data_IF_804870539561
#
_entry.id   IF_804870539561
#
_cell.length_a   1.000
_cell.length_b   1.000
_cell.length_c   1.000
_cell.angle_alpha   90.00
_cell.angle_beta   90.00
_cell.angle_gamma   90.00
#
_symmetry.space_group_name_H-M   'P 1'
#
loop_
_entity.id
_entity.type
_entity.pdbx_description
1 polymer ?
#
# COMPACT_ATOMS: atom_id res chain seq x y z
N UNK A 1 3.82 11.00 40.29
CA UNK A 1 3.24 11.23 39.03
C UNK A 1 4.24 10.39 38.11
N UNK A 2 5.19 8.88 38.95
CA UNK A 2 5.19 7.91 37.86
C UNK A 2 4.61 7.11 37.11
N UNK A 3 3.23 6.94 37.17
CA UNK A 3 2.85 5.78 36.52
C UNK A 3 2.01 6.02 35.01
N UNK A 4 1.74 7.32 34.64
CA UNK A 4 1.40 7.68 33.28
C UNK A 4 2.67 7.08 32.51
N UNK A 5 3.79 7.12 32.79
CA UNK A 5 5.04 7.25 31.56
C UNK A 5 5.49 5.46 31.74
N UNK A 6 4.96 4.92 32.21
CA UNK A 6 4.92 3.24 31.99
C UNK A 6 4.24 2.83 31.49
N UNK A 7 2.65 3.13 31.18
CA UNK A 7 1.62 2.58 30.65
C UNK A 7 1.77 3.38 29.41
N UNK A 8 2.15 4.40 28.65
CA UNK A 8 2.02 4.80 27.74
C UNK A 8 3.23 4.04 26.58
N UNK A 9 4.66 3.80 27.27
CA UNK A 9 5.63 2.71 26.91
C UNK A 9 5.42 1.24 26.27
N UNK A 10 4.21 0.83 27.49
CA UNK A 10 3.86 -0.51 27.18
C UNK A 10 2.69 -0.45 25.96
N UNK A 11 2.40 0.48 25.59
CA UNK A 11 1.22 0.48 23.80
C UNK A 11 1.94 0.78 23.31
N UNK A 12 3.20 1.98 23.23
CA UNK A 12 4.17 2.42 22.18
C UNK A 12 4.77 1.57 21.55
N UNK A 13 5.47 0.58 22.58
CA UNK A 13 6.21 -0.81 22.16
C UNK A 13 5.41 -2.17 21.66
N UNK A 14 4.25 -1.96 21.64
CA UNK A 14 3.32 -2.83 20.80
C UNK A 14 2.69 -2.07 20.12
N UNK A 15 2.17 -0.88 19.61
CA UNK A 15 1.91 -0.36 18.22
C UNK A 15 3.43 -0.61 17.56
N UNK A 16 4.71 0.26 17.57
CA UNK A 16 5.57 0.00 17.20
C UNK A 16 5.91 -1.22 16.62
N UNK A 17 5.65 -2.63 17.09
CA UNK A 17 5.56 -4.06 16.38
C UNK A 17 4.50 -4.01 15.65
N UNK A 18 2.81 -3.46 15.77
CA UNK A 18 1.94 -3.79 14.95
C UNK A 18 2.42 -3.36 13.56
N UNK A 19 3.08 -1.93 13.87
CA UNK A 19 3.39 -1.38 12.64
C UNK A 19 3.98 -2.29 11.56
N UNK A 20 4.90 -3.17 11.86
CA UNK A 20 5.95 -3.97 11.03
C UNK A 20 4.67 -5.12 10.66
N UNK A 21 3.80 -5.34 10.33
CA UNK A 21 3.19 -6.20 9.90
C UNK A 21 2.63 -5.74 8.24
N UNK A 22 2.82 -6.86 7.66
CA UNK A 22 1.86 -6.63 6.13
C UNK A 22 0.82 -5.75 6.03
N UNK A 23 -0.19 -5.43 5.14
CA UNK A 23 -1.31 -4.64 5.21
C UNK A 23 -2.17 -5.45 5.89
N UNK A 24 -2.76 -7.23 5.57
CA UNK A 24 -3.90 -8.11 5.61
C UNK A 24 -3.23 -8.15 7.36
N UNK A 25 -2.33 -8.51 7.65
CA UNK A 25 -2.28 -9.23 8.56
C UNK A 25 -2.42 -7.69 9.91
N UNK A 26 -1.67 -7.13 9.51
CA UNK A 26 -2.82 -5.22 10.47
C UNK A 26 -4.04 -5.09 10.57
N UNK A 27 -4.42 -5.12 9.30
CA UNK A 27 -5.96 -4.95 9.49
C UNK A 27 -7.02 -5.69 10.31
N UNK A 28 -6.56 -6.79 9.92
CA UNK A 28 -7.27 -8.42 10.64
C UNK A 28 -6.84 -7.77 12.26
N UNK A 29 -5.57 -7.81 12.94
CA UNK A 29 -5.42 -7.65 14.51
C UNK A 29 -5.94 -6.94 14.77
N UNK A 30 -5.65 -5.55 14.27
CA UNK A 30 -6.21 -4.53 14.72
C UNK A 30 -7.80 -4.25 14.56
N UNK A 31 -8.33 -4.29 13.65
CA UNK A 31 -10.11 -4.78 13.96
C UNK A 31 -10.29 -5.71 14.61
N UNK A 32 -9.77 -7.14 15.05
CA UNK A 32 -10.36 -7.91 16.05
C UNK A 32 -10.16 -7.43 17.22
N UNK A 33 -8.95 -6.56 17.95
CA UNK A 33 -8.90 -6.18 19.10
C UNK A 33 -9.10 -4.75 19.09
N UNK A 34 -9.80 -3.99 18.00
CA UNK A 34 -10.49 -3.35 18.34
C UNK A 34 -11.97 -3.37 19.00
N UNK A 35 -12.69 -4.69 18.41
CA UNK A 35 -13.66 -5.64 18.39
C UNK A 35 -13.50 -5.84 19.77
N UNK A 36 -12.98 -6.35 20.72
CA UNK A 36 -12.66 -7.15 22.11
C UNK A 36 -12.76 -6.02 23.12
N UNK A 37 -12.00 -4.69 22.55
CA UNK A 37 -12.17 -3.77 23.63
C UNK A 37 -13.71 -3.16 23.60
N UNK A 38 -13.95 -3.07 22.56
CA UNK A 38 -15.37 -2.18 22.21
C UNK A 38 -15.86 -3.18 23.50
N UNK A 39 -16.16 -4.05 23.19
CA UNK A 39 -17.18 -5.40 23.71
C UNK A 39 -17.10 -5.48 25.09
N UNK A 40 -15.77 -5.25 25.60
CA UNK A 40 -15.72 -5.11 27.25
C UNK A 40 -15.91 -3.59 27.61
N UNK A 41 -15.43 -2.93 26.83
CA UNK A 41 -15.78 -1.43 27.15
C UNK A 41 -17.33 -1.36 27.34
N UNK A 42 -18.36 -1.59 26.21
CA UNK A 42 -19.68 -1.67 26.11
C UNK A 42 -20.54 -2.49 27.81
N UNK A 43 -19.93 -3.18 27.61
CA UNK A 43 -20.32 -4.98 28.79
C UNK A 43 -19.58 -4.90 29.80
N UNK A 44 -19.15 -4.39 30.32
CA UNK A 44 -17.76 -4.38 31.21
C UNK A 44 -18.05 -5.55 32.42
N UNK A 45 -19.58 -6.21 32.65
CA UNK A 45 -19.99 -7.23 33.72
C UNK A 45 -19.96 -8.51 32.43
N UNK A 46 -20.18 -8.74 31.52
CA UNK A 46 -20.21 -9.75 30.66
C UNK A 46 -19.05 -11.01 31.10
N UNK A 47 -19.06 -11.82 31.52
CA UNK A 47 -17.71 -12.66 31.53
C UNK A 47 -17.41 -13.52 30.30
N UNK A 48 -17.64 -13.30 29.26
CA UNK A 48 -18.00 -14.23 28.07
C UNK A 48 -16.82 -12.52 27.35
N UNK A 49 -17.13 -11.72 27.71
CA UNK A 49 -15.97 -10.82 27.26
C UNK A 49 -14.46 -9.99 27.91
N UNK A 50 -14.88 -10.77 28.87
CA UNK A 50 -13.51 -10.57 29.76
C UNK A 50 -12.30 -11.67 29.71
N UNK A 51 -12.76 -12.67 29.16
CA UNK A 51 -11.72 -14.21 28.71
C UNK A 51 -11.77 -14.24 27.14
N UNK A 52 -10.73 -14.16 26.91
CA UNK A 52 -9.89 -14.81 25.62
C UNK A 52 -9.64 -16.40 25.95
N UNK A 53 -10.24 -17.20 25.28
CA UNK A 53 -9.39 -18.23 24.53
C UNK A 53 -8.45 -18.64 23.49
N UNK A 54 -7.08 -18.89 23.85
CA UNK A 54 -6.24 -19.05 23.19
C UNK A 54 -6.24 -19.96 21.85
N UNK A 55 -7.00 -20.90 22.39
CA UNK A 55 -7.43 -22.04 21.61
C UNK A 55 -8.39 -21.44 20.15
N UNK A 56 -9.00 -20.13 20.88
CA UNK A 56 -9.92 -19.91 19.57
C UNK A 56 -9.62 -19.08 18.61
N UNK A 57 -10.05 -19.61 17.48
CA UNK A 57 -9.66 -18.89 16.21
C UNK A 57 -9.44 -17.53 16.17
N UNK A 58 -10.06 -16.55 16.65
CA UNK A 58 -9.95 -15.35 16.80
C UNK A 58 -8.36 -14.85 17.65
N UNK A 59 -8.18 -15.50 18.84
CA UNK A 59 -6.60 -15.65 19.30
C UNK A 59 -5.75 -16.10 18.47
N UNK A 60 -5.60 -16.91 17.86
CA UNK A 60 -4.79 -17.90 17.36
C UNK A 60 -4.15 -17.00 15.94
N UNK A 61 -5.35 -17.50 15.69
CA UNK A 61 -4.95 -16.81 13.80
C UNK A 61 -5.41 -15.40 13.95
N UNK A 62 -5.90 -14.25 14.52
CA UNK A 62 -5.88 -13.59 14.08
C UNK A 62 -5.27 -12.10 15.32
N UNK A 63 -4.37 -12.60 16.37
CA UNK A 63 -4.23 -11.83 17.73
C UNK A 63 -2.62 -12.61 17.79
N UNK A 64 -2.60 -13.90 17.75
CA UNK A 64 -0.81 -14.08 18.39
C UNK A 64 0.06 -14.37 16.78
N UNK A 65 -0.81 -14.82 15.82
CA UNK A 65 0.13 -14.98 14.67
C UNK A 65 0.84 -13.10 14.22
N UNK A 66 0.02 -12.40 15.00
CA UNK A 66 0.60 -11.09 14.70
C UNK A 66 1.38 -9.91 15.18
N UNK A 67 2.64 -9.62 14.97
CA UNK A 67 3.54 -8.90 15.66
C UNK A 67 2.72 -8.23 16.89
N UNK A 68 3.06 -8.11 17.96
CA UNK A 68 2.54 -7.03 18.38
C UNK A 68 0.89 -7.44 19.32
N UNK A 69 0.00 -7.91 18.68
CA UNK A 69 -1.10 -8.29 19.27
C UNK A 69 -1.04 -8.55 20.61
N UNK A 70 -0.72 -9.90 20.67
CA UNK A 70 -0.71 -10.14 22.45
C UNK A 70 0.21 -9.16 23.41
N UNK A 71 0.82 -8.46 22.97
CA UNK A 71 1.72 -7.25 23.74
C UNK A 71 0.68 -6.15 23.82
N UNK A 72 -0.27 -5.37 22.87
CA UNK A 72 -1.11 -4.86 22.59
C UNK A 72 -2.47 -5.04 23.65
N UNK A 73 -3.02 -6.13 24.41
CA UNK A 73 -3.82 -6.98 24.66
C UNK A 73 -3.09 -6.82 26.28
N UNK A 74 -1.82 -7.49 26.43
CA UNK A 74 -1.16 -6.80 27.70
C UNK A 74 -1.08 -5.50 28.41
N UNK A 75 -0.49 -4.78 27.08
CA UNK A 75 -0.77 -3.06 27.55
C UNK A 75 -2.03 -2.74 27.88
N UNK A 76 -3.13 -3.48 27.15
CA UNK A 76 -4.59 -2.95 27.93
C UNK A 76 -5.02 -3.23 29.43
N UNK A 77 -4.23 -4.59 29.48
CA UNK A 77 -4.42 -4.84 30.90
C UNK A 77 -4.63 -6.35 30.97
N UNK A 78 -4.86 -7.17 29.71
CA UNK A 78 -5.08 -8.24 29.67
C UNK A 78 -4.07 -9.60 30.21
N UNK A 79 -3.76 -10.20 31.09
CA UNK A 79 -3.30 -10.92 31.94
C UNK A 79 -3.31 -12.77 31.13
N UNK A 80 -2.26 -13.13 31.54
CA UNK A 80 -1.97 -14.62 31.05
C UNK A 80 -2.27 -15.18 31.77
N UNK A 81 -3.39 -15.98 32.20
CA UNK A 81 -3.55 -17.48 32.99
C UNK A 81 -3.86 -18.22 32.37
N UNK A 82 -2.59 -19.44 32.64
CA UNK A 82 -2.72 -20.48 31.56
C UNK A 82 -2.98 -20.47 30.38
N UNK A 83 -3.87 -20.98 29.56
CA UNK A 83 -4.73 -21.24 28.55
C UNK A 83 -5.63 -19.94 27.93
N UNK A 84 -5.79 -19.00 28.81
CA UNK A 84 -6.61 -18.14 28.54
C UNK A 84 -6.40 -16.81 28.79
N UNK A 85 -6.43 -15.42 28.28
CA UNK A 85 -6.10 -14.05 28.30
C UNK A 85 -7.37 -13.66 28.95
N UNK A 86 -6.85 -13.06 29.82
CA UNK A 86 -7.92 -12.83 31.07
C UNK A 86 -7.78 -10.90 31.51
N UNK A 87 -9.03 -10.21 31.48
CA UNK A 87 -9.09 -8.95 32.37
C UNK A 87 -9.12 -9.06 33.87
N UNK A 88 -8.50 -8.59 34.52
CA UNK A 88 -8.18 -8.94 35.98
C UNK A 88 -8.95 -7.65 36.82
N UNK A 89 -10.13 -8.29 37.78
CA UNK A 89 -10.69 -7.23 38.35
C UNK A 89 -10.21 -6.19 39.64
N UNK A 90 -10.45 -5.31 39.82
CA UNK A 90 -11.26 -4.16 38.82
C UNK A 90 -11.34 -4.39 37.63
N UNK A 91 -12.13 -4.28 36.70
CA UNK A 91 -11.90 -3.43 35.21
C UNK A 91 -11.28 -2.11 35.57
N UNK A 92 -10.53 -1.84 34.82
CA UNK A 92 -9.87 -0.42 34.23
C UNK A 92 -10.26 0.26 33.17
N UNK A 93 -11.72 0.85 33.26
CA UNK A 93 -12.17 1.72 32.12
C UNK A 93 -11.77 2.58 31.49
N UNK A 94 -10.97 3.43 32.69
CA UNK A 94 -10.15 4.41 31.85
C UNK A 94 -9.45 3.81 30.81
N UNK A 95 -8.15 3.06 31.43
CA UNK A 95 -6.94 2.60 30.63
C UNK A 95 -7.63 1.62 29.20
N UNK A 96 -8.48 0.77 29.26
CA UNK A 96 -9.51 0.43 28.00
C UNK A 96 -9.86 1.07 27.00
N UNK A 97 -10.60 2.63 26.96
CA UNK A 97 -10.93 3.72 26.67
C UNK A 97 -9.29 4.50 26.17
N UNK A 98 -8.46 4.16 26.83
CA UNK A 98 -7.44 5.00 26.39
C UNK A 98 -6.29 3.94 25.38
N UNK A 99 -6.51 2.40 25.66
CA UNK A 99 -5.96 1.61 24.34
C UNK A 99 -6.70 1.85 23.49
N UNK A 100 -8.04 1.68 23.27
CA UNK A 100 -8.80 2.11 22.14
C UNK A 100 -8.44 3.34 21.26
N UNK A 101 -8.19 4.58 21.64
CA UNK A 101 -7.62 5.74 21.32
C UNK A 101 -6.23 5.13 20.72
N UNK A 102 -5.46 5.44 21.61
CA UNK A 102 -3.95 4.78 20.90
C UNK A 102 -4.04 3.99 19.29
N UNK A 103 -5.06 2.50 19.79
CA UNK A 103 -5.35 1.44 18.43
C UNK A 103 -5.62 2.58 17.19
N UNK A 104 -6.76 3.20 17.88
CA UNK A 104 -7.08 4.08 16.68
C UNK A 104 -5.97 4.60 15.96
N UNK A 105 -5.29 5.65 16.46
CA UNK A 105 -4.07 6.23 16.03
C UNK A 105 -3.25 5.38 15.70
N UNK A 106 -2.58 4.27 15.87
CA UNK A 106 -1.97 3.51 14.92
C UNK A 106 -2.13 2.46 14.12
N UNK A 107 -3.38 2.59 13.90
CA UNK A 107 -4.14 2.55 12.15
C UNK A 107 -4.38 3.89 11.69
N UNK A 108 -4.29 5.10 11.63
CA UNK A 108 -4.26 6.03 10.88
C UNK A 108 -2.93 6.25 10.46
N UNK A 109 -2.01 5.77 11.35
CA UNK A 109 -0.67 6.09 11.45
C UNK A 109 0.02 4.96 10.31
N UNK A 110 -0.52 3.91 10.06
CA UNK A 110 -0.36 3.15 9.40
C UNK A 110 -0.93 3.42 7.60
N UNK A 111 -2.14 3.82 8.12
CA UNK A 111 -2.59 4.15 6.72
C UNK A 111 -1.99 5.23 6.02
N UNK A 112 -1.55 6.35 7.16
CA UNK A 112 0.02 7.03 5.92
C UNK A 112 0.81 6.82 5.76
N UNK A 113 1.47 5.57 6.54
CA UNK A 113 3.04 5.06 5.74
C UNK A 113 2.50 4.51 4.57
N UNK A 114 1.11 3.66 4.33
CA UNK A 114 0.98 3.03 2.98
C UNK A 114 0.17 4.07 1.98
N UNK A 115 0.13 5.08 2.23
CA UNK A 115 -0.14 6.10 1.21
C UNK A 115 0.91 6.56 0.41
N UNK A 116 1.72 7.09 1.85
CA UNK A 116 3.33 7.45 1.10
C UNK A 116 3.73 7.04 0.17
N UNK A 117 4.07 5.21 0.41
CA UNK A 117 4.60 4.49 -0.28
C UNK A 117 4.23 4.01 -1.39
N UNK A 118 2.26 3.99 -1.56
CA UNK A 118 1.75 4.13 -2.89
C UNK A 118 2.26 5.18 -3.77
N UNK A 119 2.18 6.37 -3.08
CA UNK A 119 2.15 7.49 -4.04
C UNK A 119 3.56 7.73 -4.80
N UNK A 120 4.67 7.24 -3.58
CA UNK A 120 5.83 7.06 -4.57
C UNK A 120 6.20 6.36 -5.32
N UNK A 121 5.69 5.19 -5.56
CA UNK A 121 5.62 3.95 -6.67
C UNK A 121 4.89 4.34 -8.16
N UNK A 122 3.42 5.32 -7.36
CA UNK A 122 2.81 5.56 -8.07
C UNK A 122 3.71 6.77 -9.03
N UNK A 123 4.28 7.63 -8.13
CA UNK A 123 4.61 8.77 -8.98
C UNK A 123 6.28 8.15 -9.71
N UNK A 124 6.86 7.07 -9.38
CA UNK A 124 7.30 6.78 -10.43
C UNK A 124 7.11 6.31 -11.39
N UNK A 125 6.41 5.28 -11.42
CA UNK A 125 5.61 4.45 -12.38
C UNK A 125 5.10 5.53 -13.50
N UNK A 126 4.74 6.39 -13.41
CA UNK A 126 4.22 7.68 -13.55
C UNK A 126 5.31 8.28 -14.58
N UNK A 127 6.30 8.46 -14.03
CA UNK A 127 7.72 9.20 -15.20
C UNK A 127 8.20 8.22 -15.63
N UNK A 128 7.87 6.85 -15.58
CA UNK A 128 8.32 6.18 -16.14
C UNK A 128 7.78 5.87 -17.62
N UNK A 129 6.15 5.78 -17.08
CA UNK A 129 5.18 5.67 -18.39
C UNK A 129 5.23 7.03 -19.16
N UNK A 130 5.92 8.10 -18.60
CA UNK A 130 5.89 9.52 -19.22
C UNK A 130 7.35 9.45 -20.61
N UNK A 131 8.34 9.13 -20.24
CA UNK A 131 9.94 8.62 -20.38
C UNK A 131 9.22 7.42 -21.96
N UNK A 132 8.25 6.73 -21.28
CA UNK A 132 8.39 5.42 -22.73
C UNK A 132 7.50 6.13 -23.59
N UNK A 133 6.43 7.23 -23.31
CA UNK A 133 5.66 7.93 -24.37
C UNK A 133 6.00 9.05 -25.21
N UNK A 134 7.14 9.43 -24.75
CA UNK A 134 8.38 10.65 -25.34
C UNK A 134 9.07 9.60 -26.02
N UNK A 135 9.79 8.47 -26.05
CA UNK A 135 10.79 7.85 -26.55
C UNK A 135 9.59 7.26 -27.76
N UNK A 136 8.56 6.59 -27.43
CA UNK A 136 7.60 5.84 -28.46
C UNK A 136 7.67 7.27 -29.45
N UNK A 137 7.01 8.45 -29.03
CA UNK A 137 6.65 9.68 -29.77
C UNK A 137 7.90 10.36 -30.93
N UNK A 138 9.00 10.28 -29.92
CA UNK A 138 10.17 10.35 -30.74
C UNK A 138 10.39 9.34 -32.08
N UNK A 139 9.99 8.19 -31.70
CA UNK A 139 10.09 7.06 -32.58
C UNK A 139 9.50 7.20 -33.94
N UNK A 140 8.32 7.19 -33.42
CA UNK A 140 7.21 7.89 -34.68
C UNK A 140 7.79 8.63 -35.64
N UNK A 141 7.88 9.64 -34.85
CA UNK A 141 8.21 11.05 -35.63
C UNK A 141 9.55 10.55 -36.84
N UNK A 142 10.63 9.85 -35.69
CA UNK A 142 11.61 9.63 -36.96
C UNK A 142 11.20 8.70 -37.98
N UNK A 143 10.67 7.68 -37.74
CA UNK A 143 10.09 6.76 -38.68
C UNK A 143 9.02 7.37 -40.11
N UNK A 144 8.42 8.28 -39.56
CA UNK A 144 7.10 8.75 -40.53
C UNK A 144 7.77 9.86 -41.19
N UNK A 145 8.79 10.54 -40.58
CA UNK A 145 10.33 11.59 -41.25
C UNK A 145 11.12 10.39 -43.00
N UNK A 146 11.51 9.66 -41.88
CA UNK A 146 12.22 8.85 -43.22
C UNK A 146 11.76 8.22 -43.96
N UNK A 147 10.33 7.45 -43.57
CA UNK A 147 9.13 7.29 -44.31
C UNK A 147 9.11 8.54 -45.60
N UNK A 148 8.52 9.74 -45.19
CA UNK A 148 8.56 10.89 -45.96
C UNK A 148 9.69 10.83 -47.25
N UNK A 149 10.45 11.29 -46.45
CA UNK A 149 12.12 11.37 -47.24
C UNK A 149 12.58 10.40 -48.41
N UNK A 150 11.80 9.26 -47.94
CA UNK A 150 12.24 7.93 -49.56
C UNK A 150 11.21 8.26 -50.12
N UNK A 151 9.89 8.61 -50.09
CA UNK A 151 8.66 8.75 -50.98
C UNK A 151 9.50 9.59 -51.86
N UNK A 152 9.69 10.77 -51.07
CA UNK A 152 9.92 11.71 -52.20
C UNK A 152 11.00 11.39 -52.99
N UNK A 153 12.34 10.57 -52.84
CA UNK A 153 13.20 9.99 -53.39
C UNK A 153 12.97 9.75 -54.85
N UNK A 154 12.39 8.29 -53.82
CA UNK A 154 11.39 7.77 -55.09
C UNK A 154 10.53 8.61 -56.15
N UNK A 155 9.65 9.58 -55.40
CA UNK A 155 8.90 10.26 -56.93
C UNK A 155 10.02 10.98 -58.00
N UNK A 156 11.11 11.71 -57.05
CA UNK A 156 11.65 12.32 -58.03
C UNK A 156 13.20 11.69 -58.69
N UNK A 157 12.80 10.24 -58.59
CA UNK A 157 13.48 9.09 -59.82
C UNK A 157 12.64 8.71 -60.68
N UNK A 158 11.90 8.63 -60.32
CA UNK A 158 10.54 8.16 -61.20
C UNK A 158 10.33 9.32 -62.32
N UNK A 159 10.14 10.79 -61.80
CA UNK A 159 10.31 11.93 -62.77
C UNK A 159 11.64 11.94 -63.54
N UNK A 160 12.36 11.56 -63.06
CA UNK A 160 13.87 11.43 -64.15
C UNK A 160 13.75 10.75 -65.29
N UNK A 161 13.86 9.57 -64.63
CA UNK A 161 13.44 8.16 -65.77
C UNK A 161 12.18 8.76 -66.79
N UNK A 162 10.98 9.31 -66.55
CA UNK A 162 10.18 10.00 -67.43
C UNK A 162 10.57 11.23 -68.24
N UNK A 163 11.13 11.79 -68.11
CA UNK A 163 11.97 13.36 -68.75
C UNK A 163 13.36 12.74 -69.41
N UNK A 164 13.63 11.80 -69.07
CA UNK A 164 14.90 11.11 -69.98
C UNK A 164 14.05 10.58 -70.97
N UNK A 165 13.36 9.86 -70.88
CA UNK A 165 12.48 8.64 -71.62
C UNK A 165 11.70 9.76 -72.56
N UNK A 166 11.33 10.77 -72.23
CA UNK A 166 10.80 12.09 -73.08
C UNK A 166 11.54 12.61 -74.10
N UNK A 167 12.97 12.79 -73.91
CA UNK A 167 14.19 13.28 -74.18
C UNK A 167 14.62 12.60 -75.45
N UNK A 168 14.60 10.83 -74.84
CA UNK A 168 15.06 10.10 -75.98
C UNK A 168 14.07 10.20 -77.25
N UNK A 169 12.71 9.96 -76.56
CA UNK A 169 11.90 9.68 -78.06
C UNK A 169 11.71 11.50 -78.52
N UNK A 170 12.24 12.68 -78.60
CA UNK A 170 11.91 14.10 -79.18
C UNK A 170 12.61 13.24 -80.55
N UNK A 171 11.63 13.44 -81.77
CA UNK A 171 12.36 13.97 -82.70
C UNK A 171 13.34 15.11 -83.36
N UNK A 172 13.29 15.90 -82.75
CA UNK A 172 14.42 17.14 -82.60
C UNK A 172 15.74 16.48 -82.24
N UNK A 173 15.74 15.38 -81.40
CA UNK A 173 17.17 15.71 -80.51
C UNK A 173 18.67 14.62 -81.34
N UNK A 174 18.48 14.49 -82.42
CA UNK A 174 19.09 13.61 -83.58
C UNK A 174 19.76 14.09 -85.07
N UNK A 175 19.73 15.52 -84.87
CA UNK A 175 20.35 16.34 -85.76
C UNK A 175 21.66 16.88 -85.70
#
# INVERSE_FOLDING_TARGET
MSACSSMDEAHETAVRKLLKNAPIPFKIVTETLFKVLTNVINNPQEPKYLELKRTSATFSEKISNCAGGVAFLRAAGFVMDGDVMRLQKPIDAEKLQRSRVILKDAVRRYGALMQEEQQRENSEAAMKLRDLQEASRKRRSKVDADAAREREDILRGVQIDRDDWSRQRDPNNLR
#
